data_IF_557525088724
#
_entry.id   IF_557525088724
#
_cell.length_a   1.000
_cell.length_b   1.000
_cell.length_c   1.000
_cell.angle_alpha   90.00
_cell.angle_beta   90.00
_cell.angle_gamma   90.00
#
_symmetry.space_group_name_H-M   'P 1'
#
loop_
_entity.id
_entity.type
_entity.pdbx_description
1 polymer ?
#
# COMPACT_ATOMS: atom_id res chain seq x y z
N UNK A 1 71.24 -30.08 -43.04
CA UNK A 1 69.74 -30.54 -42.91
C UNK A 1 69.08 -29.63 -41.47
N UNK A 2 68.41 -29.01 -41.50
CA UNK A 2 67.75 -28.05 -40.33
C UNK A 2 65.70 -28.45 -40.41
N UNK A 3 65.83 -28.77 -39.23
CA UNK A 3 64.17 -29.26 -38.89
C UNK A 3 63.78 -28.44 -38.18
N UNK A 4 62.31 -27.81 -39.02
CA UNK A 4 62.06 -26.88 -38.96
C UNK A 4 60.50 -27.63 -38.06
N UNK A 5 60.72 -26.96 -36.60
CA UNK A 5 59.44 -27.45 -35.77
C UNK A 5 58.51 -26.62 -36.20
N UNK A 6 56.84 -27.14 -36.43
CA UNK A 6 55.56 -26.46 -36.12
C UNK A 6 55.05 -26.77 -35.05
N UNK A 7 54.89 -24.91 -34.27
CA UNK A 7 53.79 -25.22 -32.92
C UNK A 7 52.74 -24.63 -34.00
N UNK A 8 51.81 -25.76 -33.36
CA UNK A 8 50.65 -25.80 -33.34
C UNK A 8 49.66 -25.26 -32.01
N UNK A 9 49.27 -23.79 -32.58
CA UNK A 9 49.24 -22.80 -31.82
C UNK A 9 47.26 -23.60 -31.49
N UNK A 10 46.61 -24.20 -30.55
CA UNK A 10 45.77 -24.36 -29.65
C UNK A 10 44.81 -22.85 -29.69
N UNK A 11 44.06 -22.28 -30.38
CA UNK A 11 43.36 -21.29 -29.73
C UNK A 11 41.95 -21.85 -29.02
N UNK A 12 42.17 -21.72 -27.71
CA UNK A 12 40.75 -22.18 -26.91
C UNK A 12 39.66 -20.94 -26.84
N UNK A 13 38.68 -21.23 -27.76
CA UNK A 13 37.46 -21.00 -28.01
C UNK A 13 36.64 -20.29 -26.93
N UNK A 14 37.02 -19.38 -25.61
CA UNK A 14 35.96 -19.41 -24.07
C UNK A 14 34.83 -18.86 -24.19
N UNK A 15 34.13 -19.87 -24.91
CA UNK A 15 32.28 -19.65 -24.79
C UNK A 15 32.27 -18.96 -23.75
N UNK A 16 32.16 -17.78 -23.22
CA UNK A 16 30.98 -17.26 -22.62
C UNK A 16 29.32 -16.90 -22.86
N UNK A 17 29.28 -18.17 -21.95
CA UNK A 17 27.91 -18.40 -21.84
C UNK A 17 27.28 -17.20 -21.27
N UNK A 18 26.82 -15.93 -21.93
CA UNK A 18 26.33 -15.13 -21.15
C UNK A 18 24.65 -16.08 -20.36
N UNK A 19 25.13 -16.11 -19.14
CA UNK A 19 23.41 -16.49 -18.72
C UNK A 19 23.15 -15.29 -18.70
N UNK A 20 21.80 -15.35 -19.74
CA UNK A 20 20.59 -14.65 -19.48
C UNK A 20 19.69 -14.73 -17.92
N UNK A 21 20.21 -14.64 -16.82
CA UNK A 21 19.36 -14.68 -16.20
C UNK A 21 18.09 -14.24 -16.33
N UNK A 22 16.64 -14.70 -16.16
CA UNK A 22 15.66 -14.20 -16.10
C UNK A 22 15.39 -13.01 -14.83
N UNK A 23 15.52 -11.67 -15.50
CA UNK A 23 15.95 -10.89 -14.22
C UNK A 23 14.55 -11.06 -13.39
N UNK A 24 14.39 -11.32 -11.82
CA UNK A 24 13.21 -11.54 -11.15
C UNK A 24 12.51 -10.62 -10.72
N UNK A 25 11.50 -10.36 -10.62
CA UNK A 25 10.37 -9.24 -10.65
C UNK A 25 10.37 -8.78 -9.19
N UNK A 26 11.20 -10.07 -8.03
CA UNK A 26 11.34 -9.49 -6.63
C UNK A 26 13.23 -9.47 -6.59
N UNK A 27 13.66 -8.31 -6.75
CA UNK A 27 15.07 -8.21 -6.71
C UNK A 27 15.36 -8.62 -5.82
N UNK A 28 15.24 -8.11 -4.43
CA UNK A 28 15.73 -8.93 -3.20
C UNK A 28 15.61 -10.27 -2.84
N UNK A 29 16.71 -10.58 -3.32
CA UNK A 29 16.63 -12.22 -2.51
C UNK A 29 16.25 -12.62 -1.19
N UNK A 30 16.31 -11.52 -0.33
CA UNK A 30 15.75 -11.79 1.67
C UNK A 30 14.11 -11.97 1.29
N UNK A 31 13.99 -10.34 0.24
CA UNK A 31 12.36 -9.99 0.72
C UNK A 31 11.61 -11.66 -0.33
N UNK A 32 12.32 -11.91 -1.26
CA UNK A 32 11.44 -12.78 -2.29
C UNK A 32 11.40 -14.28 -1.36
N UNK A 33 12.52 -14.95 -0.84
CA UNK A 33 12.33 -15.67 0.48
C UNK A 33 11.54 -16.01 1.07
N UNK A 34 11.11 -14.51 1.70
CA UNK A 34 9.71 -14.13 2.65
C UNK A 34 8.52 -14.15 2.07
N UNK A 35 8.52 -13.92 0.89
CA UNK A 35 7.05 -13.87 -0.01
C UNK A 35 7.13 -15.48 -0.52
N UNK A 36 8.03 -16.33 -0.37
CA UNK A 36 8.03 -17.72 -0.71
C UNK A 36 7.61 -18.61 0.06
N UNK A 37 8.41 -18.04 1.68
CA UNK A 37 7.95 -18.80 2.93
C UNK A 37 6.76 -18.42 3.19
N UNK A 38 5.88 -16.96 3.28
CA UNK A 38 4.66 -16.45 3.44
C UNK A 38 3.81 -17.26 2.57
N UNK A 39 3.84 -17.39 1.52
CA UNK A 39 3.13 -18.20 0.21
C UNK A 39 2.82 -19.41 1.00
N UNK A 40 3.78 -20.44 0.81
CA UNK A 40 3.97 -21.82 1.17
C UNK A 40 3.03 -22.46 2.62
N UNK A 41 3.24 -21.46 3.66
CA UNK A 41 2.46 -21.60 5.03
C UNK A 41 1.11 -21.07 4.73
N UNK A 42 0.94 -20.12 3.51
CA UNK A 42 -0.93 -19.62 3.56
C UNK A 42 -1.49 -21.24 2.72
N UNK A 43 -0.47 -22.15 1.61
CA UNK A 43 -0.79 -22.76 1.11
C UNK A 43 -0.86 -24.03 1.92
N UNK A 44 -0.34 -24.15 2.79
CA UNK A 44 -0.27 -25.58 3.82
C UNK A 44 -1.70 -25.54 4.74
N UNK A 45 -2.12 -24.31 4.98
CA UNK A 45 -3.25 -24.05 5.40
C UNK A 45 -4.21 -23.73 4.94
N UNK A 46 -4.29 -24.14 3.91
CA UNK A 46 -5.79 -23.78 2.74
C UNK A 46 -5.73 -25.00 1.45
N UNK A 47 -5.35 -26.50 2.13
CA UNK A 47 -4.59 -28.08 1.38
C UNK A 47 -5.87 -28.09 0.92
N UNK A 48 -7.07 -27.70 1.06
CA UNK A 48 -8.24 -28.72 0.30
C UNK A 48 -8.98 -27.82 -1.49
N UNK A 49 -9.22 -28.57 -1.84
CA UNK A 49 -9.79 -27.67 -3.15
C UNK A 49 -8.55 -27.54 -4.46
N UNK A 50 -9.49 -26.65 -5.28
CA UNK A 50 -8.36 -26.05 -6.10
C UNK A 50 -7.84 -24.92 -6.34
N UNK A 51 -7.99 -24.44 -4.96
CA UNK A 51 -7.59 -22.93 -5.00
C UNK A 51 -5.97 -22.05 -5.46
N UNK A 52 -5.07 -23.03 -5.39
CA UNK A 52 -4.10 -22.83 -5.63
C UNK A 52 -3.69 -23.91 -7.20
N UNK A 53 -4.34 -24.21 -8.04
CA UNK A 53 -4.20 -24.71 -9.83
C UNK A 53 -3.72 -23.94 -10.02
N UNK A 54 -3.97 -22.85 -10.37
CA UNK A 54 -3.01 -22.00 -11.25
C UNK A 54 -1.97 -21.62 -11.51
N UNK A 55 -0.70 -22.37 -10.27
CA UNK A 55 0.53 -22.31 -9.96
C UNK A 55 0.78 -24.15 -10.18
N UNK A 56 -0.21 -24.59 -10.82
CA UNK A 56 0.24 -25.96 -12.12
C UNK A 56 0.07 -25.87 -13.37
N UNK A 57 -0.06 -24.37 -14.18
CA UNK A 57 -0.04 -23.84 -15.02
C UNK A 57 1.21 -23.49 -15.47
N UNK A 58 1.43 -23.09 -16.84
CA UNK A 58 2.49 -22.81 -17.20
C UNK A 58 2.59 -21.05 -17.22
N UNK A 59 3.70 -20.68 -16.13
CA UNK A 59 3.69 -19.11 -15.74
C UNK A 59 5.08 -19.21 -16.11
N UNK A 60 5.42 -17.61 -16.13
CA UNK A 60 6.16 -16.79 -16.82
C UNK A 60 6.64 -16.84 -15.38
N UNK A 61 8.43 -16.32 -15.07
CA UNK A 61 8.63 -15.97 -13.69
C UNK A 61 8.06 -14.82 -12.96
N UNK A 62 7.86 -13.61 -14.29
CA UNK A 62 7.13 -12.71 -13.92
C UNK A 62 5.83 -12.81 -13.03
N UNK A 63 5.03 -13.70 -14.07
CA UNK A 63 3.48 -13.68 -13.36
C UNK A 63 3.49 -14.93 -12.29
N UNK A 64 4.63 -15.54 -12.07
CA UNK A 64 4.55 -16.61 -10.72
C UNK A 64 5.26 -15.95 -9.59
N UNK A 65 6.36 -14.90 -9.83
CA UNK A 65 6.47 -14.31 -8.58
C UNK A 65 5.50 -13.16 -8.33
N UNK A 66 4.56 -12.91 -9.05
CA UNK A 66 3.81 -12.04 -8.85
C UNK A 66 2.10 -12.65 -8.54
N UNK A 67 2.08 -13.90 -9.15
CA UNK A 67 1.25 -14.30 -8.09
C UNK A 67 1.63 -14.73 -6.48
N UNK A 68 2.64 -15.35 -6.42
CA UNK A 68 2.70 -15.92 -4.86
C UNK A 68 2.84 -14.79 -3.94
N UNK A 69 3.22 -13.49 -4.35
CA UNK A 69 2.92 -12.04 -3.50
C UNK A 69 1.66 -12.02 -3.02
N UNK A 70 0.59 -11.96 -4.43
CA UNK A 70 -0.94 -11.58 -4.09
C UNK A 70 -1.12 -12.72 -3.27
N UNK A 71 -1.02 -13.99 -3.47
CA UNK A 71 -1.67 -15.10 -2.48
C UNK A 71 -0.80 -14.88 -1.22
N UNK A 72 0.66 -14.69 -0.99
CA UNK A 72 0.88 -14.81 0.23
C UNK A 72 0.04 -14.12 1.39
N UNK A 73 -0.75 -12.99 0.79
CA UNK A 73 -0.85 -11.68 1.64
C UNK A 73 -2.37 -11.15 1.23
N UNK A 74 -3.21 -11.25 0.30
CA UNK A 74 -4.76 -11.63 0.07
C UNK A 74 -5.29 -12.31 1.01
N UNK A 75 -6.46 -11.96 1.39
CA UNK A 75 -7.31 -12.34 2.53
C UNK A 75 -7.78 -13.27 1.95
N UNK A 76 -8.00 -14.71 2.82
CA UNK A 76 -8.67 -15.68 2.28
C UNK A 76 -9.79 -15.46 1.68
N UNK A 77 -10.77 -14.87 1.81
CA UNK A 77 -12.22 -14.75 1.28
C UNK A 77 -11.67 -14.34 -0.24
N UNK A 78 -10.74 -13.67 -0.76
CA UNK A 78 -10.29 -13.04 -1.65
C UNK A 78 -9.66 -14.60 -2.67
N UNK A 79 -8.96 -15.56 -2.25
CA UNK A 79 -8.67 -16.70 -2.19
C UNK A 79 -9.80 -17.34 -2.93
N UNK A 80 -11.20 -17.30 -2.21
CA UNK A 80 -11.80 -18.33 -1.98
C UNK A 80 -13.27 -17.83 -3.12
N UNK A 81 -13.27 -16.51 -3.27
CA UNK A 81 -14.32 -16.11 -3.40
C UNK A 81 -14.17 -15.74 -5.58
N UNK A 82 -12.67 -15.48 -5.65
CA UNK A 82 -12.34 -15.38 -7.29
C UNK A 82 -11.52 -16.52 -7.73
N UNK A 83 -11.71 -16.52 -8.86
CA UNK A 83 -10.51 -17.54 -9.79
C UNK A 83 -8.67 -17.29 -9.68
N UNK A 84 -8.41 -17.84 -9.52
CA UNK A 84 -6.73 -18.15 -10.24
C UNK A 84 -6.32 -17.66 -11.62
N UNK A 85 -7.27 -17.92 -13.01
CA UNK A 85 -7.45 -17.18 -14.01
C UNK A 85 -7.70 -15.80 -13.57
N UNK A 86 -8.38 -15.09 -12.64
CA UNK A 86 -8.54 -13.82 -12.20
C UNK A 86 -7.67 -13.14 -11.88
N UNK A 87 -6.88 -13.70 -11.45
CA UNK A 87 -5.10 -13.17 -10.79
C UNK A 87 -4.46 -13.00 -11.67
N UNK A 88 -4.23 -14.00 -12.89
CA UNK A 88 -3.85 -14.08 -13.26
C UNK A 88 -4.08 -12.98 -14.89
N UNK A 89 -4.88 -13.01 -14.78
CA UNK A 89 -5.04 -11.95 -16.06
C UNK A 89 -4.75 -10.54 -15.34
N UNK A 90 -5.18 -10.12 -14.11
CA UNK A 90 -4.77 -8.75 -13.17
C UNK A 90 -3.18 -8.97 -13.33
N UNK A 91 -2.55 -9.69 -13.20
CA UNK A 91 -1.11 -9.55 -13.29
C UNK A 91 -0.79 -9.86 -14.49
N UNK A 92 -1.08 -10.18 -15.59
CA UNK A 92 -0.60 -9.78 -16.87
C UNK A 92 -1.31 -8.08 -17.58
N UNK A 93 -2.32 -8.01 -17.17
CA UNK A 93 -2.48 -6.68 -17.58
C UNK A 93 -1.94 -5.33 -16.99
N UNK A 94 -1.52 -5.59 -15.34
CA UNK A 94 -0.51 -4.72 -14.67
C UNK A 94 1.36 -5.19 -15.23
N UNK A 95 1.38 -6.06 -15.96
CA UNK A 95 2.93 -5.63 -16.41
C UNK A 95 2.63 -5.59 -17.95
N UNK A 96 1.82 -5.31 -18.81
CA UNK A 96 1.55 -4.51 -20.02
C UNK A 96 1.12 -3.55 -19.81
N UNK A 97 0.37 -3.14 -18.90
CA UNK A 97 0.49 -1.12 -18.11
C UNK A 97 2.07 -0.84 -18.33
N UNK A 98 2.39 -1.87 -17.62
CA UNK A 98 4.21 -1.43 -17.68
C UNK A 98 4.72 -1.09 -18.80
N UNK A 99 4.49 -1.85 -19.28
CA UNK A 99 5.00 -2.13 -20.50
C UNK A 99 5.01 -0.97 -21.79
N UNK A 100 3.62 -0.37 -21.60
CA UNK A 100 3.09 0.58 -22.42
C UNK A 100 2.84 2.08 -22.06
N UNK A 101 2.98 2.12 -20.86
CA UNK A 101 2.75 3.53 -19.96
C UNK A 101 4.37 4.25 -20.39
N UNK A 102 4.81 5.20 -20.25
CA UNK A 102 5.82 5.98 -20.58
C UNK A 102 6.34 6.28 -19.23
N UNK A 103 5.75 5.97 -17.95
CA UNK A 103 6.42 6.02 -16.96
C UNK A 103 6.90 4.50 -16.30
N UNK A 104 6.19 3.26 -17.34
CA UNK A 104 6.49 1.96 -16.44
C UNK A 104 8.38 1.79 -16.03
N UNK A 105 9.10 2.05 -17.02
CA UNK A 105 10.26 2.08 -16.71
C UNK A 105 11.00 2.94 -15.36
N UNK A 106 10.52 3.93 -14.70
CA UNK A 106 10.64 5.01 -13.84
C UNK A 106 9.84 4.42 -12.65
N UNK A 107 8.83 3.29 -12.66
CA UNK A 107 8.49 3.15 -11.59
C UNK A 107 9.19 1.87 -10.63
N UNK A 108 10.13 2.24 -10.02
CA UNK A 108 10.75 1.28 -8.70
C UNK A 108 9.78 0.05 -8.56
N UNK A 109 10.82 -1.54 -8.98
CA UNK A 109 9.88 -2.67 -9.03
C UNK A 109 9.32 -2.89 -7.23
N UNK A 110 9.87 -2.09 -6.22
CA UNK A 110 9.34 -2.46 -5.09
C UNK A 110 7.82 -1.49 -5.02
N UNK A 111 7.49 -0.31 -5.54
CA UNK A 111 6.63 0.54 -5.58
C UNK A 111 5.67 0.24 -6.31
N UNK A 112 6.15 -0.23 -7.42
CA UNK A 112 5.18 -1.58 -8.42
C UNK A 112 4.33 -2.63 -7.46
N UNK A 113 5.43 -3.08 -7.06
CA UNK A 113 4.71 -4.81 -6.36
C UNK A 113 3.68 -4.23 -5.47
N UNK A 114 3.79 -2.91 -4.44
CA UNK A 114 2.95 -2.77 -3.19
C UNK A 114 2.07 -1.80 -4.06
N UNK A 115 2.19 -0.99 -4.72
CA UNK A 115 1.16 -0.04 -4.91
C UNK A 115 0.37 -0.20 -6.64
N UNK A 116 0.84 -0.44 -7.22
CA UNK A 116 0.27 -0.72 -8.78
C UNK A 116 -0.08 -2.00 -8.97
N UNK A 117 0.75 -3.67 -8.44
CA UNK A 117 0.45 -4.71 -8.22
C UNK A 117 -1.13 -4.68 -7.71
N UNK A 118 -1.19 -4.59 -6.94
CA UNK A 118 -2.16 -5.14 -5.66
C UNK A 118 -3.34 -4.65 -6.34
N UNK A 119 -4.79 -5.79 -6.27
CA UNK A 119 -5.92 -5.15 -7.04
C UNK A 119 -6.78 -4.23 -5.64
N UNK A 120 -6.44 -5.02 -4.46
CA UNK A 120 -7.68 -4.29 -3.31
C UNK A 120 -7.02 -3.40 -2.91
N UNK A 121 -7.71 -2.12 -2.64
CA UNK A 121 -7.17 -1.49 -2.03
C UNK A 121 -7.77 -1.17 -0.39
N UNK A 122 -9.18 -1.16 -0.59
CA UNK A 122 -9.39 -1.45 0.69
C UNK A 122 -10.35 -2.51 1.59
N UNK A 123 -11.86 -2.41 2.15
CA UNK A 123 -12.88 -3.54 2.32
C UNK A 123 -13.54 -4.15 1.06
N UNK A 124 -13.49 -3.39 -0.40
CA UNK A 124 -14.37 -3.83 -1.44
C UNK A 124 -14.12 -5.39 -1.70
N UNK A 125 -15.40 -5.45 -3.01
CA UNK A 125 -15.43 -6.16 -2.98
C UNK A 125 -14.68 -6.08 -4.66
N UNK A 126 -13.71 -7.55 -5.03
CA UNK A 126 -13.01 -7.03 -6.25
C UNK A 126 -13.85 -6.66 -7.17
N UNK A 127 -13.66 -6.55 -8.64
CA UNK A 127 -14.00 -6.53 -9.54
C UNK A 127 -12.74 -6.41 -11.21
N UNK A 128 -13.73 -6.37 -12.24
CA UNK A 128 -12.97 -6.15 -13.47
C UNK A 128 -12.70 -4.74 -13.26
N UNK A 129 -12.54 -4.04 -12.50
CA UNK A 129 -11.84 -2.11 -13.09
C UNK A 129 -11.04 -2.26 -13.35
N UNK A 130 -9.87 -2.93 -13.31
CA UNK A 130 -8.77 -2.93 -14.45
C UNK A 130 -8.75 -2.57 -15.56
N UNK A 131 -8.89 -3.60 -16.23
CA UNK A 131 -9.26 -4.26 -17.44
C UNK A 131 -10.33 -2.99 -17.51
N UNK A 132 -11.14 -2.68 -17.54
CA UNK A 132 -12.25 -1.83 -17.70
C UNK A 132 -11.60 -0.19 -18.09
N UNK A 133 -10.94 0.10 -16.75
CA UNK A 133 -10.43 1.28 -16.70
C UNK A 133 -9.04 1.63 -17.05
N UNK A 134 -8.27 0.46 -17.72
CA UNK A 134 -7.20 0.83 -18.27
C UNK A 134 -7.79 0.77 -20.04
N UNK A 135 -8.68 0.51 -20.71
CA UNK A 135 -9.44 0.54 -22.04
C UNK A 135 -9.98 1.99 -21.75
N UNK A 136 -10.48 2.46 -21.18
CA UNK A 136 -10.81 3.76 -20.71
C UNK A 136 -10.00 5.20 -20.75
N UNK A 137 -8.79 4.75 -19.62
CA UNK A 137 -7.52 5.83 -19.45
C UNK A 137 -6.23 5.71 -20.66
N UNK A 138 -5.94 4.67 -21.08
CA UNK A 138 -5.09 4.83 -21.84
C UNK A 138 -4.36 5.66 -22.46
N UNK A 139 -5.65 5.89 -23.43
CA UNK A 139 -5.03 6.87 -24.54
C UNK A 139 -5.46 7.60 -24.26
N UNK A 140 -6.22 8.71 -22.87
CA UNK A 140 -6.46 9.93 -22.61
C UNK A 140 -5.01 9.84 -21.77
N UNK A 141 -4.09 9.26 -20.43
CA UNK A 141 -2.97 9.67 -20.13
C UNK A 141 -1.86 9.31 -21.15
N UNK A 142 -1.76 8.64 -22.06
CA UNK A 142 -0.27 8.40 -22.42
C UNK A 142 0.92 9.40 -23.16
N UNK A 143 0.40 10.52 -23.33
CA UNK A 143 1.04 11.67 -24.13
C UNK A 143 1.24 12.45 -22.62
N UNK A 144 0.82 12.74 -21.42
CA UNK A 144 0.82 13.55 -20.24
C UNK A 144 2.36 12.63 -19.57
N UNK A 145 2.64 13.56 -19.18
CA UNK A 145 3.63 13.53 -17.61
C UNK A 145 2.98 12.86 -16.39
N UNK A 146 3.56 11.82 -15.84
CA UNK A 146 2.85 11.68 -14.70
C UNK A 146 2.13 11.84 -13.65
N UNK A 147 2.59 13.28 -13.19
CA UNK A 147 1.95 14.29 -12.84
C UNK A 147 0.31 14.87 -13.55
N UNK A 148 0.75 14.92 -14.46
CA UNK A 148 -0.59 15.48 -15.01
C UNK A 148 -1.78 14.09 -15.61
N UNK A 149 -1.29 13.29 -15.98
CA UNK A 149 -1.75 11.81 -15.85
C UNK A 149 -2.46 11.76 -14.59
N UNK A 150 -2.07 11.66 -13.66
CA UNK A 150 -2.51 11.90 -11.96
C UNK A 150 -3.69 12.88 -12.17
N UNK A 151 -4.01 13.97 -12.23
CA UNK A 151 -4.71 15.21 -12.61
C UNK A 151 -5.65 15.07 -13.76
N UNK A 152 -5.54 14.59 -14.39
CA UNK A 152 -6.26 13.54 -15.81
C UNK A 152 -6.84 12.44 -14.95
N UNK A 153 -6.78 11.41 -14.69
CA UNK A 153 -7.54 10.34 -13.99
C UNK A 153 -8.32 10.95 -13.00
N UNK A 154 -8.10 11.73 -11.68
CA UNK A 154 -8.97 12.07 -10.86
C UNK A 154 -9.80 13.23 -11.81
N UNK A 155 -9.89 14.03 -13.00
CA UNK A 155 -10.76 14.66 -13.52
C UNK A 155 -11.40 13.62 -14.34
N UNK A 156 -10.96 12.58 -14.52
CA UNK A 156 -12.11 11.11 -15.11
C UNK A 156 -12.88 10.55 -13.89
N UNK A 157 -12.29 10.46 -12.74
CA UNK A 157 -12.66 10.18 -11.54
C UNK A 157 -14.33 11.01 -11.54
N UNK A 158 -13.92 12.20 -11.50
CA UNK A 158 -14.88 13.10 -11.56
C UNK A 158 -16.28 12.94 -12.50
N UNK A 159 -16.12 12.59 -13.77
CA UNK A 159 -17.07 12.47 -14.61
C UNK A 159 -18.16 11.36 -14.19
N UNK A 160 -17.32 10.00 -13.22
CA UNK A 160 -18.22 9.06 -12.82
C UNK A 160 -18.38 9.10 -11.67
N UNK A 161 -18.08 9.73 -10.44
CA UNK A 161 -18.26 9.81 -9.28
C UNK A 161 -18.37 10.85 -8.58
N UNK A 162 -19.78 11.11 -7.78
CA UNK A 162 -19.71 12.24 -6.71
C UNK A 162 -19.83 12.11 -5.76
N UNK A 163 -19.55 12.87 -4.71
CA UNK A 163 -19.44 12.75 -3.06
C UNK A 163 -20.99 12.79 -3.07
N UNK A 164 -21.32 11.75 -2.02
CA UNK A 164 -22.57 11.15 -1.51
C UNK A 164 -22.27 10.26 -0.48
N UNK A 165 -22.84 10.31 1.00
CA UNK A 165 -22.89 9.53 1.60
C UNK A 165 -23.96 8.30 1.29
N UNK A 166 -22.68 7.26 1.61
CA UNK A 166 -23.35 5.91 1.03
C UNK A 166 -23.97 4.79 2.27
N UNK A 167 -23.12 3.08 2.01
CA UNK A 167 -24.01 2.12 3.04
C UNK A 167 -22.44 2.10 3.54
N UNK A 168 -21.96 1.93 5.20
CA UNK A 168 -21.07 1.72 5.57
C UNK A 168 -19.77 0.32 5.38
N UNK A 169 -20.19 -0.35 4.53
CA UNK A 169 -19.14 -1.46 3.68
C UNK A 169 -18.86 -0.38 2.15
N UNK A 170 -17.41 -0.38 1.73
CA UNK A 170 -16.89 0.07 0.53
C UNK A 170 -17.26 -0.84 -0.18
N UNK A 171 -18.17 -0.17 -1.83
CA UNK A 171 -18.51 -0.61 -2.79
C UNK A 171 -17.12 -0.68 -3.99
N UNK A 172 -17.39 -1.52 -4.51
CA UNK A 172 -16.34 -1.63 -5.63
C UNK A 172 -16.11 -1.26 -6.48
N UNK A 173 -15.10 -0.44 -7.44
CA UNK A 173 -15.01 0.43 -8.52
C UNK A 173 -15.74 0.39 -9.39
N UNK A 174 -16.11 -0.66 -10.19
CA UNK A 174 -17.45 -0.82 -11.22
C UNK A 174 -18.89 -0.43 -10.33
N UNK A 175 -19.15 -1.09 -9.12
CA UNK A 175 -20.22 -0.75 -8.31
C UNK A 175 -20.36 0.67 -8.41
N UNK A 176 -19.24 1.83 -7.49
CA UNK A 176 -19.09 2.95 -7.84
C UNK A 176 -19.24 3.90 -8.88
N UNK A 177 -18.91 3.50 -9.67
CA UNK A 177 -18.93 4.11 -11.12
C UNK A 177 -21.01 3.36 -11.80
N UNK A 178 -21.63 2.62 -11.59
CA UNK A 178 -22.50 2.24 -11.70
C UNK A 178 -23.77 3.05 -11.20
N UNK A 179 -23.02 3.62 -9.75
CA UNK A 179 -24.39 4.30 -8.73
C UNK A 179 -23.97 6.13 -8.97
N UNK A 180 -23.07 6.62 -9.59
CA UNK A 180 -22.53 7.66 -10.15
C UNK A 180 -22.16 8.28 -8.28
N UNK A 181 -22.10 7.86 -7.61
CA UNK A 181 -21.88 8.41 -6.19
C UNK A 181 -20.93 7.43 -5.14
N UNK A 182 -20.19 8.27 -4.31
CA UNK A 182 -19.89 7.36 -3.02
C UNK A 182 -19.38 8.48 -1.91
N UNK A 183 -19.26 8.01 -1.02
CA UNK A 183 -18.37 8.14 0.16
C UNK A 183 -17.07 8.74 0.02
N UNK A 184 -15.93 9.54 0.70
CA UNK A 184 -14.67 9.03 0.47
C UNK A 184 -14.22 8.07 0.34
N UNK A 185 -14.60 7.35 1.03
CA UNK A 185 -13.67 5.96 1.19
C UNK A 185 -14.29 5.24 -0.14
N UNK A 186 -15.44 5.22 -0.80
CA UNK A 186 -15.57 4.70 -1.95
C UNK A 186 -14.86 5.53 -3.63
N UNK A 187 -15.00 6.82 -3.02
CA UNK A 187 -14.13 7.73 -4.24
C UNK A 187 -12.64 7.47 -3.87
N UNK A 188 -12.05 7.31 -3.09
CA UNK A 188 -10.36 7.18 -3.15
C UNK A 188 -10.12 5.62 -3.34
N UNK A 189 -10.91 4.40 -3.20
CA UNK A 189 -10.99 3.13 -3.40
C UNK A 189 -10.99 2.84 -4.99
N UNK A 190 -11.85 3.83 -5.33
CA UNK A 190 -12.25 3.78 -7.06
C UNK A 190 -10.46 4.44 -7.66
N UNK A 191 -10.44 5.91 -7.54
CA UNK A 191 -9.76 6.21 -7.91
C UNK A 191 -7.97 6.30 -8.01
N UNK A 192 -7.71 5.28 -6.20
CA UNK A 192 -6.48 4.43 -6.32
C UNK A 192 -6.41 3.55 -7.38
N UNK A 193 -7.60 2.35 -7.73
CA UNK A 193 -7.61 1.60 -8.49
C UNK A 193 -7.66 2.24 -10.47
N UNK A 194 -8.46 3.37 -10.67
CA UNK A 194 -7.92 3.65 -11.93
C UNK A 194 -6.35 4.41 -12.03
N UNK A 195 -5.54 5.12 -10.68
CA UNK A 195 -4.18 5.02 -10.99
C UNK A 195 -3.75 3.73 -11.60
N UNK A 196 -3.96 2.71 -10.59
CA UNK A 196 -3.10 1.61 -10.55
C UNK A 196 -3.07 0.86 -11.82
N UNK A 197 -4.73 1.38 -12.95
CA UNK A 197 -4.67 0.19 -14.14
C UNK A 197 -3.98 1.15 -15.42
N UNK A 198 -3.54 1.95 -15.30
CA UNK A 198 -2.81 2.89 -15.72
C UNK A 198 -1.16 2.85 -15.37
N UNK A 199 -1.07 2.05 -14.18
CA UNK A 199 0.44 1.59 -14.04
C UNK A 199 1.30 2.96 -13.17
N UNK A 200 0.28 3.49 -12.90
CA UNK A 200 0.42 4.67 -11.68
C UNK A 200 0.76 3.99 -9.97
N UNK A 201 1.83 3.95 -9.07
CA UNK A 201 1.56 3.50 -7.65
C UNK A 201 0.38 4.51 -7.22
N UNK A 202 0.05 4.15 -6.11
CA UNK A 202 -1.38 4.77 -5.67
C UNK A 202 -1.50 4.08 -4.39
N UNK A 203 -1.92 4.90 -3.39
CA UNK A 203 -2.63 4.40 -2.57
C UNK A 203 -3.64 5.54 -1.42
N UNK A 204 -4.34 4.66 -0.75
CA UNK A 204 -5.57 5.31 0.03
C UNK A 204 -4.85 6.05 1.41
N UNK A 205 -4.67 7.29 1.55
CA UNK A 205 -4.39 7.73 3.23
C UNK A 205 -5.98 8.01 3.62
N UNK A 206 -5.72 7.84 5.27
CA UNK A 206 -6.61 8.03 5.88
C UNK A 206 -6.26 9.03 7.05
N UNK A 207 -7.16 9.74 7.57
CA UNK A 207 -7.21 9.79 8.62
C UNK A 207 -8.62 9.54 9.95
N UNK A 208 -8.23 8.58 10.49
CA UNK A 208 -9.24 8.19 11.50
C UNK A 208 -10.14 8.96 12.35
N UNK A 209 -9.75 10.03 12.66
CA UNK A 209 -10.70 11.27 13.03
C UNK A 209 -9.70 12.63 13.31
N UNK A 210 -10.24 14.00 12.63
CA UNK A 210 -9.68 15.25 12.33
C UNK A 210 -9.33 15.34 13.97
N UNK A 211 -8.42 16.20 14.66
CA UNK A 211 -8.26 16.99 15.70
C UNK A 211 -8.86 17.80 15.90
N UNK A 212 -9.68 18.65 15.00
CA UNK A 212 -10.37 19.85 15.00
C UNK A 212 -12.08 19.76 14.98
N UNK A 213 -11.59 18.47 14.52
CA UNK A 213 -13.65 18.91 14.48
C UNK A 213 -14.23 17.24 14.62
N UNK A 214 -15.22 16.99 14.81
CA UNK A 214 -15.47 15.34 14.53
C UNK A 214 -15.12 14.82 13.05
N UNK A 215 -15.25 13.47 13.07
CA UNK A 215 -15.21 12.66 11.58
C UNK A 215 -13.96 12.45 11.45
N UNK A 216 -13.61 11.87 10.54
CA UNK A 216 -12.68 11.12 9.36
C UNK A 216 -12.49 11.12 7.85
N UNK A 217 -11.70 11.37 7.74
CA UNK A 217 -11.68 11.69 6.16
C UNK A 217 -10.66 10.32 5.20
N UNK A 218 -10.89 10.31 3.89
CA UNK A 218 -9.38 9.34 2.97
C UNK A 218 -9.85 9.91 1.73
N UNK A 219 -8.46 9.95 1.17
CA UNK A 219 -7.94 10.31 0.06
C UNK A 219 -7.35 10.00 -0.54
N UNK A 220 -6.38 10.53 -1.32
CA UNK A 220 -5.38 9.71 -2.31
C UNK A 220 -4.30 10.41 -2.49
N UNK A 221 -2.80 9.12 -2.40
CA UNK A 221 -1.41 9.33 -2.41
C UNK A 221 -1.75 9.21 -3.87
N UNK A 222 -0.40 9.22 -4.57
CA UNK A 222 -0.30 8.97 -6.19
C UNK A 222 1.55 9.39 -6.18
N UNK A 223 2.46 8.10 -6.46
CA UNK A 223 3.70 8.75 -6.96
C UNK A 223 4.02 9.14 -8.16
N UNK A 224 5.09 10.21 -8.33
CA UNK A 224 5.52 10.47 -9.83
C UNK A 224 6.55 11.23 -9.30
N UNK A 225 7.98 10.49 -10.28
CA UNK A 225 8.79 11.10 -10.97
C UNK A 225 9.73 10.94 -9.04
N UNK A 226 9.70 10.59 -8.29
CA UNK A 226 10.74 10.35 -7.21
C UNK A 226 9.37 10.90 -5.76
N UNK A 227 8.44 11.44 -5.74
CA UNK A 227 7.80 12.02 -5.31
C UNK A 227 6.22 11.41 -4.62
N UNK A 228 5.86 11.42 -3.44
CA UNK A 228 4.09 10.99 -3.57
C UNK A 228 3.85 12.40 -3.21
N UNK A 229 2.49 12.64 -3.77
CA UNK A 229 1.52 13.69 -4.37
C UNK A 229 0.51 13.08 -3.55
N UNK A 230 -0.83 14.06 -2.88
CA UNK A 230 -2.11 13.96 -3.02
C UNK A 230 -2.85 14.57 -3.55
N UNK A 231 -4.09 14.41 -3.31
CA UNK A 231 -5.06 15.14 -4.21
C UNK A 231 -6.63 14.48 -3.45
N UNK A 232 -7.52 15.01 -3.31
CA UNK A 232 -9.20 14.54 -3.00
C UNK A 232 -9.53 13.78 -4.40
N UNK A 233 -10.16 12.61 -3.43
CA UNK A 233 -10.65 11.89 -4.94
C UNK A 233 -11.92 12.13 -5.15
N UNK A 234 -12.16 12.20 -6.81
CA UNK A 234 -13.15 13.08 -7.44
C UNK A 234 -13.29 14.21 -7.35
N UNK A 235 -12.34 14.91 -6.64
CA UNK A 235 -12.49 16.42 -6.83
C UNK A 235 -11.22 17.40 -7.48
N UNK A 236 -11.27 17.25 -8.33
CA UNK A 236 -10.44 17.79 -9.36
C UNK A 236 -9.74 19.15 -8.99
N UNK A 237 -8.42 19.21 -8.82
CA UNK A 237 -8.21 20.39 -8.68
C UNK A 237 -6.87 20.65 -9.75
N UNK A 238 -6.32 22.05 -9.72
CA UNK A 238 -5.61 22.35 -11.02
C UNK A 238 -4.26 21.88 -10.83
N UNK A 239 -4.05 21.87 -9.97
CA UNK A 239 -2.46 21.39 -9.58
C UNK A 239 -2.66 19.89 -8.23
N UNK A 240 -1.60 19.20 -7.92
CA UNK A 240 -1.12 18.14 -7.06
C UNK A 240 -1.24 18.88 -5.44
N UNK A 241 -1.37 18.37 -4.44
CA UNK A 241 -0.74 18.93 -3.28
C UNK A 241 -1.82 19.62 -3.08
N UNK A 242 -2.89 19.69 -3.41
CA UNK A 242 -4.07 21.10 -3.48
C UNK A 242 -5.43 20.05 -2.95
N UNK A 243 -6.49 20.01 -1.83
CA UNK A 243 -7.69 19.96 -1.42
C UNK A 243 -8.01 20.97 -0.11
N UNK A 244 -9.74 20.50 -0.40
CA UNK A 244 -10.63 21.38 1.15
C UNK A 244 -10.07 21.11 2.29
N UNK A 245 -9.12 19.96 2.16
CA UNK A 245 -9.12 19.30 3.62
C UNK A 245 -7.10 20.07 3.55
N UNK A 246 -6.49 20.76 2.92
CA UNK A 246 -4.93 21.20 3.32
C UNK A 246 -5.35 21.51 4.45
N UNK A 247 -5.98 22.83 4.90
CA UNK A 247 -6.10 23.36 6.29
C UNK A 247 -6.18 22.41 7.59
N UNK A 248 -6.92 21.51 7.31
CA UNK A 248 -7.51 20.58 8.59
C UNK A 248 -6.26 19.18 8.66
N UNK A 249 -5.85 19.22 7.56
CA UNK A 249 -4.71 18.03 7.51
C UNK A 249 -3.13 19.08 7.74
N UNK A 250 -3.03 19.81 7.94
CA UNK A 250 -1.95 20.64 8.11
C UNK A 250 -1.66 20.92 9.88
N UNK A 251 -2.79 20.26 10.05
CA UNK A 251 -3.23 20.34 12.11
C UNK A 251 -3.49 19.18 12.40
N UNK A 252 -3.33 17.71 11.66
CA UNK A 252 -3.89 16.54 11.65
C UNK A 252 -2.81 15.99 12.57
N UNK A 253 -3.21 14.70 13.12
CA UNK A 253 -2.31 14.43 14.53
C UNK A 253 -2.42 13.07 13.42
N UNK A 254 -2.67 12.30 13.22
CA UNK A 254 -2.23 10.76 12.05
C UNK A 254 -3.00 10.87 11.33
N UNK A 255 -2.37 10.37 9.75
CA UNK A 255 -2.79 10.22 8.38
C UNK A 255 -1.85 8.87 8.77
N UNK A 256 -2.54 7.75 8.21
CA UNK A 256 -1.88 6.17 7.88
C UNK A 256 -2.58 5.66 6.52
N UNK A 257 -1.88 4.70 6.10
CA UNK A 257 -2.42 4.25 4.82
C UNK A 257 -1.71 2.43 5.09
N UNK A 258 -2.82 2.05 4.82
CA UNK A 258 -2.71 0.24 4.24
C UNK A 258 -2.15 -0.19 3.04
N UNK A 259 -0.36 -0.83 3.06
CA UNK A 259 -0.01 -1.40 1.82
C UNK A 259 -0.19 -2.95 1.91
N UNK A 260 -0.24 -3.27 0.98
CA UNK A 260 -0.45 -4.75 0.55
C UNK A 260 0.58 -5.34 1.28
N UNK A 261 0.54 -6.64 1.92
CA UNK A 261 1.70 -7.40 2.36
C UNK A 261 2.57 -7.07 3.32
N UNK A 262 3.77 -7.57 2.96
CA UNK A 262 4.83 -6.86 4.16
C UNK A 262 5.91 -5.78 3.58
N UNK A 263 5.86 -4.50 3.94
CA UNK A 263 6.19 -3.32 3.32
C UNK A 263 7.51 -3.19 4.14
N UNK A 264 8.38 -2.62 3.65
CA UNK A 264 9.62 -2.06 4.65
C UNK A 264 10.61 -0.84 4.16
N UNK A 265 9.26 0.18 3.63
CA UNK A 265 9.80 1.53 2.76
C UNK A 265 10.65 2.26 4.18
N UNK A 266 10.31 3.61 3.98
CA UNK A 266 11.10 4.49 5.22
C UNK A 266 10.52 5.35 6.33
N UNK A 267 8.92 4.53 5.81
CA UNK A 267 7.67 5.03 6.97
C UNK A 267 7.69 4.31 8.04
N UNK A 268 7.14 5.00 9.71
CA UNK A 268 6.85 4.62 10.48
C UNK A 268 6.05 3.09 10.30
N UNK A 269 6.48 1.99 10.75
CA UNK A 269 5.19 0.84 10.76
C UNK A 269 4.29 0.87 12.13
N UNK A 270 3.10 1.04 11.89
CA UNK A 270 1.59 1.84 12.41
C UNK A 270 1.42 -0.10 13.22
N UNK A 271 1.26 -0.92 12.13
CA UNK A 271 1.01 -2.39 12.44
C UNK A 271 1.55 -3.61 11.32
N UNK A 272 1.94 -4.31 11.51
CA UNK A 272 1.75 -5.58 10.32
C UNK A 272 1.34 -6.40 10.88
N UNK A 273 0.43 -6.97 9.52
CA UNK A 273 -0.82 -8.06 9.88
C UNK A 273 -0.19 -9.37 8.63
N UNK A 274 -0.67 -10.04 8.82
CA UNK A 274 -0.75 -11.50 7.46
C UNK A 274 -0.83 -10.68 6.12
N UNK A 275 -1.58 -9.64 5.98
CA UNK A 275 -2.12 -9.27 4.67
C UNK A 275 -1.63 -7.73 4.42
N UNK A 276 -1.26 -7.18 5.35
CA UNK A 276 -0.75 -6.02 5.13
C UNK A 276 -0.33 -5.22 6.34
N UNK A 277 0.88 -4.26 6.22
CA UNK A 277 1.39 -3.27 6.60
C UNK A 277 0.93 -1.75 6.72
N UNK A 278 0.79 -1.07 7.99
CA UNK A 278 -0.09 -0.24 8.42
C UNK A 278 1.15 0.82 8.30
N UNK A 279 1.14 2.25 7.83
CA UNK A 279 2.15 3.05 7.76
C UNK A 279 1.74 4.26 8.00
N UNK A 280 2.17 4.90 9.06
CA UNK A 280 2.36 6.17 9.23
C UNK A 280 2.90 7.23 7.93
N UNK A 281 2.41 7.92 7.73
CA UNK A 281 2.50 9.00 6.77
C UNK A 281 1.85 10.81 7.01
N UNK A 282 2.04 10.83 8.49
CA UNK A 282 1.64 12.30 8.53
C UNK A 282 2.85 13.52 8.46
N UNK A 283 3.80 12.90 8.42
CA UNK A 283 5.03 13.93 8.03
C UNK A 283 4.64 14.19 6.86
N UNK A 284 3.76 14.03 5.67
CA UNK A 284 3.38 14.68 4.59
C UNK A 284 2.23 15.92 4.15
N UNK A 285 2.40 16.00 5.85
CA UNK A 285 0.71 16.73 5.88
C UNK A 285 1.25 17.65 7.00
N UNK A 286 1.38 17.71 7.94
CA UNK A 286 1.48 18.27 9.26
C UNK A 286 3.26 18.13 9.94
N UNK A 287 3.07 19.56 10.66
CA UNK A 287 4.43 19.28 11.27
C UNK A 287 4.21 18.30 12.10
N UNK A 288 5.41 17.27 12.76
CA UNK A 288 5.35 16.16 13.60
C UNK A 288 6.51 16.06 14.61
N UNK A 289 5.97 15.37 15.75
CA UNK A 289 7.07 15.07 17.18
C UNK A 289 7.01 13.65 17.47
N UNK A 290 7.75 13.03 17.63
CA UNK A 290 7.89 11.76 18.19
C UNK A 290 8.01 11.96 19.64
N UNK A 291 6.98 11.76 20.34
CA UNK A 291 6.98 10.79 21.87
C UNK A 291 7.34 9.73 22.15
N UNK A 292 7.83 9.35 23.14
CA UNK A 292 8.41 8.22 23.90
C UNK A 292 7.15 8.15 24.92
N UNK A 293 6.49 7.25 25.29
CA UNK A 293 5.90 6.51 26.48
C UNK A 293 6.63 5.57 27.53
N UNK A 294 6.62 5.53 28.77
CA UNK A 294 7.24 4.54 29.36
C UNK A 294 5.99 4.28 29.71
N UNK A 295 6.07 2.87 30.22
CA UNK A 295 4.91 2.64 31.14
C UNK A 295 5.83 1.32 32.37
N UNK A 296 5.36 1.96 33.61
CA UNK A 296 5.80 1.09 34.35
C UNK A 296 4.66 0.85 35.96
N UNK A 297 4.96 -0.06 36.35
CA UNK A 297 4.25 -0.76 37.46
C UNK A 297 4.32 -0.07 38.97
N UNK A 298 3.16 -0.30 39.59
CA UNK A 298 3.33 0.51 41.38
C UNK A 298 4.71 0.81 41.73
N UNK A 299 6.09 0.08 41.55
CA UNK A 299 6.90 -0.28 41.85
C UNK A 299 8.08 0.62 41.07
N UNK A 300 7.84 1.45 39.98
CA UNK A 300 8.54 1.92 39.13
C UNK A 300 9.10 0.81 37.89
N UNK A 301 9.14 -0.28 37.86
CA UNK A 301 9.78 -1.31 37.38
C UNK A 301 8.75 -1.22 35.67
N UNK A 302 9.88 -1.38 34.51
CA UNK A 302 9.10 -1.18 33.43
C UNK A 302 8.05 -2.53 33.09
N UNK A 303 7.03 -2.26 32.66
CA UNK A 303 5.83 -3.25 31.63
C UNK A 303 5.91 -3.37 30.42
N UNK A 304 6.94 -4.61 30.15
CA UNK A 304 6.70 -4.99 28.70
C UNK A 304 5.56 -5.86 27.82
N UNK A 305 5.27 -5.72 26.79
CA UNK A 305 4.25 -6.01 25.84
C UNK A 305 2.66 -5.31 26.73
N UNK A 306 2.98 -3.93 27.12
CA UNK A 306 2.09 -3.20 27.45
C UNK A 306 1.27 -2.77 26.23
N UNK A 307 -0.43 -2.92 26.45
CA UNK A 307 -0.85 -2.35 25.17
C UNK A 307 -1.42 -0.83 25.07
N UNK A 308 -0.43 0.17 24.30
CA UNK A 308 -0.71 1.67 24.39
C UNK A 308 -1.38 2.21 23.75
N UNK A 309 -2.41 2.54 23.85
CA UNK A 309 -3.56 3.45 22.83
C UNK A 309 -3.39 4.76 23.27
N UNK A 310 -2.95 5.06 21.88
CA UNK A 310 -3.20 7.16 21.82
C UNK A 310 -4.23 7.74 21.23
N UNK A 311 -4.80 8.30 21.95
CA UNK A 311 -6.05 8.67 22.36
C UNK A 311 -6.41 10.46 21.46
N UNK A 312 -7.58 10.49 20.88
CA UNK A 312 -7.72 11.97 20.35
C UNK A 312 -9.75 12.12 20.57
N UNK A 313 -9.68 13.10 21.35
CA UNK A 313 -11.21 13.34 21.58
C UNK A 313 -12.13 13.83 20.11
N UNK A 314 -12.83 12.89 20.38
CA UNK A 314 -14.03 13.36 19.05
C UNK A 314 -14.82 13.02 19.06
N UNK A 315 -15.83 13.07 18.60
CA UNK A 315 -17.27 12.64 18.89
C UNK A 315 -17.98 12.52 20.46
N UNK A 316 -17.19 13.26 21.04
CA UNK A 316 -17.16 13.55 22.74
C UNK A 316 -16.85 12.36 23.45
N UNK A 317 -15.87 11.34 22.42
CA UNK A 317 -15.11 10.31 23.64
C UNK A 317 -13.63 10.36 23.02
N UNK A 318 -12.80 9.73 23.90
CA UNK A 318 -11.37 9.35 23.79
C UNK A 318 -11.14 8.40 22.39
N UNK A 319 -11.28 8.27 21.30
CA UNK A 319 -11.05 7.86 20.09
C UNK A 319 -9.61 7.18 19.73
N UNK A 320 -9.34 6.04 19.98
CA UNK A 320 -8.19 5.21 19.91
C UNK A 320 -7.37 5.81 18.31
N UNK A 321 -6.52 6.35 17.99
CA UNK A 321 -5.98 6.65 16.65
C UNK A 321 -4.91 6.13 16.76
N UNK A 322 -3.91 5.05 17.30
CA UNK A 322 -3.37 4.31 16.91
C UNK A 322 -2.80 3.31 18.60
N UNK A 323 -2.38 2.12 17.93
CA UNK A 323 -2.26 1.55 18.88
C UNK A 323 -0.27 0.90 18.90
N UNK A 324 0.11 0.95 20.24
CA UNK A 324 1.38 0.26 20.01
C UNK A 324 1.62 -0.49 21.52
N UNK A 325 2.31 -1.66 21.18
CA UNK A 325 3.00 -2.09 22.85
C UNK A 325 4.62 -1.93 23.15
N UNK A 326 4.69 -1.94 24.29
CA UNK A 326 6.12 -1.62 25.43
C UNK A 326 6.92 -2.65 24.60
N UNK A 327 8.30 -2.49 24.11
CA UNK A 327 9.55 -3.29 24.25
C UNK A 327 9.60 -3.52 26.03
N UNK A 328 10.70 -4.40 25.72
CA UNK A 328 11.77 -5.08 27.06
C UNK A 328 11.87 -4.05 28.26
N UNK A 329 11.89 -2.88 28.06
CA UNK A 329 12.16 -1.49 28.87
C UNK A 329 10.98 -1.29 28.76
N UNK A 330 9.57 -1.57 28.67
CA UNK A 330 8.70 -0.61 29.27
C UNK A 330 8.22 0.84 28.15
N UNK A 331 9.13 0.47 26.89
CA UNK A 331 8.96 1.83 26.13
C UNK A 331 7.92 1.65 24.73
N UNK A 332 6.92 2.80 24.14
CA UNK A 332 6.41 2.75 23.26
C UNK A 332 6.53 3.86 22.76
N UNK A 333 6.53 4.18 21.27
CA UNK A 333 6.98 4.97 20.94
C UNK A 333 5.81 5.66 18.99
N UNK A 334 5.48 6.99 19.23
CA UNK A 334 5.03 7.48 17.89
C UNK A 334 5.12 8.40 17.69
N UNK A 335 4.82 9.24 16.64
CA UNK A 335 4.76 9.79 15.46
C UNK A 335 3.68 10.85 15.06
N UNK A 336 3.47 12.17 15.48
CA UNK A 336 2.17 12.19 15.22
C UNK A 336 2.12 13.73 15.01
N UNK A 337 1.13 14.34 14.44
CA UNK A 337 0.98 15.58 14.13
C UNK A 337 1.48 16.44 15.60
N UNK A 338 1.82 17.71 15.74
CA UNK A 338 2.07 18.59 16.97
C UNK A 338 0.56 18.99 17.66
N UNK A 339 0.27 18.41 18.60
CA UNK A 339 -0.85 18.70 19.24
C UNK A 339 -1.04 17.56 20.91
N UNK A 340 -1.87 17.67 21.45
CA UNK A 340 -2.33 16.90 22.65
C UNK A 340 -2.78 15.73 22.33
N UNK A 341 -2.92 14.55 23.20
CA UNK A 341 -3.25 13.05 22.84
C UNK A 341 -3.42 12.67 24.31
N UNK A 342 -4.39 11.96 25.21
CA UNK A 342 -4.68 11.06 25.95
C UNK A 342 -3.61 9.75 25.62
N UNK A 343 -2.86 9.06 26.20
CA UNK A 343 -2.30 7.61 26.40
C UNK A 343 -3.19 7.28 27.62
N UNK A 344 -3.97 5.73 27.22
CA UNK A 344 -4.21 5.12 28.25
C UNK A 344 -3.44 4.01 27.98
N UNK A 345 -2.58 3.29 28.96
CA UNK A 345 -1.65 1.70 28.94
C UNK A 345 -2.34 1.20 29.77
N UNK A 346 -2.22 -0.45 28.86
CA UNK A 346 -3.10 -1.15 29.54
C UNK A 346 -2.25 -2.56 29.94
N UNK A 347 -1.99 -3.97 31.16
CA UNK A 347 -1.99 -5.14 30.88
C UNK A 347 -2.51 -5.67 31.64
N UNK A 348 -2.65 -7.04 31.64
CA UNK A 348 -3.42 -7.79 32.60
C UNK A 348 -4.52 -7.28 33.65
N UNK A 349 -5.53 -6.72 32.74
CA UNK A 349 -6.94 -5.73 33.90
C UNK A 349 -6.17 -4.34 34.61
N UNK A 350 -5.08 -4.23 34.07
CA UNK A 350 -4.22 -2.73 35.34
C UNK A 350 -4.55 -2.01 34.00
N UNK A 351 -4.07 -0.71 34.81
CA UNK A 351 -4.12 0.33 33.65
C UNK A 351 -4.09 1.44 34.17
N UNK A 352 -3.18 2.66 33.57
CA UNK A 352 -2.16 4.26 33.58
C UNK A 352 -3.12 4.54 32.41
N UNK A 353 -3.35 5.77 32.40
CA UNK A 353 -3.49 7.10 32.23
C UNK A 353 -2.21 8.38 31.87
N UNK A 354 -2.38 9.34 31.39
CA UNK A 354 -1.55 10.54 31.17
C UNK A 354 -2.02 11.33 29.67
N UNK A 355 -2.36 12.58 29.96
CA UNK A 355 -1.88 13.80 28.99
C UNK A 355 -0.93 13.65 28.50
N UNK A 356 -0.39 13.83 27.07
CA UNK A 356 0.93 14.08 26.34
C UNK A 356 0.28 15.20 25.50
N UNK A 357 1.52 15.60 24.94
CA UNK A 357 1.36 17.05 24.28
C UNK A 357 3.31 16.60 23.31
N UNK A 358 2.01 16.25 21.82
CA UNK A 358 3.29 16.15 20.89
C UNK A 358 4.06 17.70 20.27
N UNK A 359 5.87 17.86 20.41
CA UNK A 359 6.10 18.92 20.01
C UNK A 359 6.17 20.30 21.29
N UNK A 360 6.10 19.73 22.46
CA UNK A 360 6.42 20.87 23.44
C UNK A 360 7.18 20.52 24.66
#
# INVERSE_FOLDING_TARGET
MKRVARLLGFLGLVCLLASCGKRSFITDTSYRQRVEQDFNQKKERLPQGDLFAIFDTDLTSYEREALEFLYAYMPIGDITDYSGDYYLENVRLSGQTRAEMPWGDKVPNELFRHFVLPIRVNNENLDDSRRVFYGELKDRVKHLSMKDAILEVNHWCHEKVVYRPSDARTSSPLASVKTAYGRCGEESTFAVAALRSVGIPARQVYTPRWAHTDDNHAWVEAWADGHWYFFGACEPEPVLNLGWFNSPASRGMLMHTKVFGRYNGPEEIMLETPNYTEINVIDNYAPTAKAIVTVTDADGQPVADAKVEFKIYNYAEFYTVATKYTDAEGKASLTAGKGDMLVWASRNGQFGYAKISFGK
#
